data_IF_647872824882
#
_entry.id   IF_647872824882
#
_cell.length_a   1.000
_cell.length_b   1.000
_cell.length_c   1.000
_cell.angle_alpha   90.00
_cell.angle_beta   90.00
_cell.angle_gamma   90.00
#
_symmetry.space_group_name_H-M   'P 1'
#
loop_
_entity.id
_entity.type
_entity.pdbx_description
1 polymer ?
#
# COMPACT_ATOMS: atom_id res chain seq x y z
N UNK A 1 -34.85 -75.47 21.38
CA UNK A 1 -33.51 -75.05 20.94
C UNK A 1 -32.81 -74.45 19.78
N UNK A 2 -32.93 -73.81 19.58
CA UNK A 2 -31.73 -72.45 18.66
C UNK A 2 -31.50 -73.35 17.29
N UNK A 3 -31.79 -73.27 16.12
CA UNK A 3 -30.52 -72.57 15.19
C UNK A 3 -31.60 -71.73 13.97
N UNK A 4 -30.35 -70.87 13.44
CA UNK A 4 -29.96 -70.25 12.54
C UNK A 4 -30.84 -69.25 11.38
N UNK A 5 -31.12 -68.18 11.75
CA UNK A 5 -31.40 -67.37 10.04
C UNK A 5 -29.98 -67.03 9.48
N UNK A 6 -29.85 -67.67 8.55
CA UNK A 6 -29.09 -66.41 7.24
C UNK A 6 -29.63 -66.65 6.22
N UNK A 7 -29.81 -65.13 5.74
CA UNK A 7 -29.86 -64.45 4.30
C UNK A 7 -31.00 -64.87 3.19
N UNK A 8 -31.63 -63.41 2.90
CA UNK A 8 -31.97 -63.40 1.69
C UNK A 8 -30.96 -62.13 1.17
N UNK A 9 -30.30 -61.97 0.45
CA UNK A 9 -29.70 -60.81 0.05
C UNK A 9 -30.44 -59.66 -1.12
N UNK A 10 -31.03 -58.11 -0.68
CA UNK A 10 -31.39 -57.71 -1.14
C UNK A 10 -31.17 -56.71 -1.78
N UNK A 11 -30.89 -56.68 -3.23
CA UNK A 11 -30.83 -55.20 -3.90
C UNK A 11 -30.07 -53.77 -3.58
N UNK A 12 -28.51 -54.05 -3.87
CA UNK A 12 -28.39 -52.62 -4.01
C UNK A 12 -29.31 -51.43 -5.50
N UNK A 13 -29.78 -50.31 -4.75
CA UNK A 13 -30.20 -49.27 -5.59
C UNK A 13 -29.35 -48.43 -5.79
N UNK A 14 -29.29 -48.37 -7.03
CA UNK A 14 -28.42 -47.33 -7.63
C UNK A 14 -28.68 -45.58 -6.97
N UNK A 15 -27.29 -45.19 -6.41
CA UNK A 15 -27.35 -43.99 -5.95
C UNK A 15 -27.32 -42.63 -7.27
N UNK A 16 -28.85 -42.25 -7.73
CA UNK A 16 -28.51 -41.39 -8.75
C UNK A 16 -28.07 -40.18 -7.86
N UNK A 17 -27.13 -39.29 -7.48
CA UNK A 17 -26.36 -38.22 -7.27
C UNK A 17 -26.92 -37.03 -8.41
N UNK A 18 -28.04 -36.69 -7.92
CA UNK A 18 -28.54 -35.32 -8.90
C UNK A 18 -27.69 -33.99 -8.21
N UNK A 19 -27.12 -33.79 -9.29
CA UNK A 19 -25.92 -33.05 -9.85
C UNK A 19 -27.32 -31.62 -9.31
N UNK A 20 -26.69 -30.60 -8.19
CA UNK A 20 -27.43 -29.39 -8.49
C UNK A 20 -26.85 -28.22 -9.93
N UNK A 21 -28.00 -27.68 -10.29
CA UNK A 21 -28.19 -26.61 -11.27
C UNK A 21 -27.30 -25.94 -10.93
N UNK A 22 -25.67 -25.83 -11.46
CA UNK A 22 -25.23 -24.13 -11.62
C UNK A 22 -26.01 -23.01 -12.31
N UNK A 23 -26.72 -22.32 -11.40
CA UNK A 23 -27.09 -21.22 -12.77
C UNK A 23 -26.37 -20.89 -12.99
N UNK A 24 -27.10 -20.03 -14.78
CA UNK A 24 -26.45 -19.65 -15.70
C UNK A 24 -25.42 -18.13 -14.66
N UNK A 25 -24.07 -18.10 -14.77
CA UNK A 25 -23.37 -16.76 -14.95
C UNK A 25 -24.01 -15.74 -15.24
N UNK A 26 -24.33 -14.75 -14.51
CA UNK A 26 -25.05 -13.49 -14.94
C UNK A 26 -23.67 -12.47 -15.65
N UNK A 27 -24.19 -11.85 -16.87
CA UNK A 27 -23.10 -11.30 -17.45
C UNK A 27 -22.97 -9.97 -17.01
N UNK A 28 -21.76 -10.10 -16.46
CA UNK A 28 -20.72 -8.58 -16.05
C UNK A 28 -20.91 -7.65 -17.08
N UNK A 29 -21.71 -6.59 -17.38
CA UNK A 29 -21.44 -5.79 -18.50
C UNK A 29 -20.18 -4.49 -18.11
N UNK A 30 -19.09 -4.96 -18.92
CA UNK A 30 -17.75 -3.86 -18.81
C UNK A 30 -18.05 -2.54 -19.40
N UNK A 31 -18.48 -1.70 -18.67
CA UNK A 31 -18.22 -0.43 -19.41
C UNK A 31 -17.29 0.04 -19.52
N UNK A 32 -17.05 0.49 -21.29
CA UNK A 32 -15.92 1.19 -21.56
C UNK A 32 -15.19 2.35 -20.77
N UNK A 33 -14.49 2.24 -20.35
CA UNK A 33 -13.56 3.71 -19.44
C UNK A 33 -13.08 4.77 -20.96
N UNK A 34 -13.47 6.07 -20.56
CA UNK A 34 -13.09 7.05 -21.28
C UNK A 34 -11.46 6.68 -21.75
N UNK A 35 -11.21 7.13 -23.32
CA UNK A 35 -9.47 7.30 -23.74
C UNK A 35 -9.43 8.30 -22.64
N UNK A 36 -7.98 7.95 -22.02
CA UNK A 36 -7.47 9.11 -21.44
C UNK A 36 -7.20 10.41 -21.22
N UNK A 37 -7.28 11.59 -20.53
CA UNK A 37 -6.99 12.94 -21.42
C UNK A 37 -5.58 12.51 -21.74
N UNK A 38 -5.20 13.56 -22.93
CA UNK A 38 -4.06 13.80 -23.01
C UNK A 38 -3.32 14.84 -22.58
N UNK A 39 -2.11 14.09 -21.69
CA UNK A 39 -1.54 15.12 -21.09
C UNK A 39 -0.53 16.00 -21.78
N UNK A 40 -0.12 17.11 -21.15
CA UNK A 40 0.41 17.99 -21.52
C UNK A 40 1.67 18.27 -20.77
N UNK A 41 2.67 18.58 -21.18
CA UNK A 41 4.10 18.16 -20.43
C UNK A 41 5.16 18.99 -20.59
N UNK A 42 4.36 20.90 -21.33
CA UNK A 42 5.51 21.58 -21.60
C UNK A 42 6.72 22.03 -20.70
N UNK A 43 5.68 22.51 -19.71
CA UNK A 43 6.40 22.83 -17.92
C UNK A 43 7.61 21.73 -17.85
N UNK A 44 7.08 20.36 -17.63
CA UNK A 44 8.20 19.63 -17.89
C UNK A 44 9.64 19.75 -18.36
N UNK A 45 9.40 19.44 -19.77
CA UNK A 45 10.20 19.64 -21.21
C UNK A 45 11.23 20.65 -20.87
N UNK A 46 10.53 21.95 -20.36
CA UNK A 46 11.58 23.37 -20.31
C UNK A 46 12.59 23.05 -19.37
N UNK A 47 12.00 22.78 -18.09
CA UNK A 47 12.81 22.56 -16.81
C UNK A 47 13.87 21.37 -16.84
N UNK A 48 13.19 19.95 -17.84
CA UNK A 48 14.36 19.05 -18.00
C UNK A 48 15.42 19.82 -19.04
N UNK A 49 15.31 20.52 -19.90
CA UNK A 49 15.89 21.09 -21.07
C UNK A 49 17.14 21.73 -20.18
N UNK A 50 16.62 22.59 -19.14
CA UNK A 50 17.46 23.59 -18.02
C UNK A 50 18.39 22.41 -17.68
N UNK A 51 18.08 21.75 -16.87
CA UNK A 51 18.45 20.35 -15.94
C UNK A 51 19.57 19.94 -16.70
N UNK A 52 19.68 19.92 -17.62
CA UNK A 52 20.87 18.92 -19.03
C UNK A 52 21.76 20.01 -18.76
N UNK A 53 21.92 21.38 -18.73
CA UNK A 53 22.72 21.95 -18.74
C UNK A 53 23.85 22.14 -17.13
N UNK A 54 22.62 21.26 -15.99
CA UNK A 54 23.86 21.78 -15.10
C UNK A 54 24.01 20.18 -14.08
N UNK A 55 22.81 19.27 -14.88
CA UNK A 55 23.72 17.83 -14.24
C UNK A 55 23.76 16.92 -15.38
N UNK A 56 24.12 15.74 -15.07
CA UNK A 56 24.73 14.70 -16.13
C UNK A 56 23.53 13.82 -16.74
N UNK A 57 22.83 14.48 -17.61
CA UNK A 57 21.64 13.50 -18.07
C UNK A 57 20.60 14.05 -17.87
N UNK A 58 20.59 15.80 -17.06
CA UNK A 58 19.66 16.33 -16.48
C UNK A 58 19.07 15.53 -15.39
N UNK A 59 19.54 14.54 -14.82
CA UNK A 59 18.85 14.36 -13.24
C UNK A 59 20.13 13.83 -12.46
N UNK A 60 19.75 13.37 -11.46
CA UNK A 60 20.40 13.52 -9.91
C UNK A 60 20.81 11.72 -9.81
N UNK A 61 19.78 10.92 -10.42
CA UNK A 61 19.49 9.51 -10.98
C UNK A 61 18.97 8.52 -11.74
N UNK A 62 20.08 8.18 -12.41
CA UNK A 62 19.79 7.73 -14.30
C UNK A 62 18.35 7.16 -14.40
N UNK A 63 17.89 6.68 -13.52
CA UNK A 63 15.57 5.56 -13.75
C UNK A 63 15.08 6.82 -14.44
N UNK A 64 16.09 8.21 -13.63
CA UNK A 64 14.80 9.32 -13.64
C UNK A 64 14.58 10.19 -15.20
N UNK A 65 15.38 9.86 -16.20
CA UNK A 65 15.96 9.79 -17.42
C UNK A 65 15.13 9.23 -18.26
N UNK A 66 14.21 8.36 -18.11
CA UNK A 66 13.25 7.49 -18.66
C UNK A 66 13.76 6.98 -20.10
N UNK A 67 15.31 6.95 -20.24
CA UNK A 67 15.57 6.12 -21.45
C UNK A 67 15.48 5.14 -21.94
N UNK A 68 15.05 4.40 -20.96
CA UNK A 68 14.38 3.06 -21.68
C UNK A 68 12.83 2.85 -21.63
N UNK A 69 12.44 4.13 -21.64
CA UNK A 69 10.78 4.04 -21.92
C UNK A 69 10.51 5.18 -23.17
N UNK A 70 11.61 6.09 -23.13
CA UNK A 70 11.51 7.25 -23.95
C UNK A 70 10.77 8.42 -24.02
N UNK A 71 10.49 9.23 -24.56
CA UNK A 71 10.54 10.90 -24.30
C UNK A 71 10.74 11.35 -22.99
N UNK A 72 10.99 12.56 -22.68
CA UNK A 72 11.39 13.29 -21.52
C UNK A 72 10.65 12.87 -20.05
N UNK A 73 12.01 12.98 -19.26
CA UNK A 73 10.79 12.86 -17.82
C UNK A 73 10.25 14.23 -17.23
N UNK A 74 8.69 13.22 -16.38
CA UNK A 74 7.64 14.27 -15.70
C UNK A 74 8.62 15.14 -14.84
N UNK A 75 8.37 16.15 -14.43
CA UNK A 75 8.64 16.98 -13.22
C UNK A 75 7.43 17.17 -12.41
N UNK A 76 8.11 16.45 -11.41
CA UNK A 76 6.63 16.62 -9.96
C UNK A 76 6.36 17.60 -9.41
N UNK A 77 5.64 18.26 -9.46
CA UNK A 77 5.16 19.60 -7.76
C UNK A 77 4.94 18.95 -6.97
N UNK A 78 3.84 18.22 -6.98
CA UNK A 78 3.24 17.90 -5.16
C UNK A 78 3.11 16.16 -5.40
N UNK A 79 2.94 15.77 -3.99
CA UNK A 79 2.65 14.30 -3.93
C UNK A 79 1.34 14.18 -2.83
N UNK A 80 0.09 12.99 -2.67
CA UNK A 80 -0.63 13.01 -1.75
C UNK A 80 -1.47 11.63 -1.94
N UNK A 81 -1.30 11.19 -0.57
CA UNK A 81 -2.03 9.64 -0.91
C UNK A 81 -1.44 8.82 -2.13
N UNK A 82 -2.48 8.24 -2.81
CA UNK A 82 -2.15 7.61 -3.85
C UNK A 82 -1.84 8.33 -5.32
N UNK A 83 -1.58 9.46 -5.38
CA UNK A 83 -1.22 10.26 -6.02
C UNK A 83 -0.30 11.31 -6.61
N UNK A 84 0.44 11.22 -7.28
CA UNK A 84 1.41 12.51 -7.60
C UNK A 84 0.78 13.56 -8.67
N UNK A 85 1.79 14.72 -8.80
CA UNK A 85 0.98 15.99 -9.37
C UNK A 85 2.16 16.62 -10.17
N UNK A 86 2.56 16.78 -11.48
CA UNK A 86 2.86 17.41 -12.09
C UNK A 86 2.79 18.74 -12.60
N UNK A 87 4.18 19.28 -12.27
CA UNK A 87 4.57 21.10 -12.61
C UNK A 87 3.04 21.44 -14.23
N UNK A 88 2.64 20.75 -14.72
CA UNK A 88 1.53 21.01 -15.54
C UNK A 88 0.70 20.66 -15.38
N UNK A 89 0.20 20.31 -13.91
CA UNK A 89 -1.21 19.79 -13.47
C UNK A 89 -1.75 18.63 -13.36
N UNK A 90 -1.03 17.82 -14.43
CA UNK A 90 -1.42 16.21 -14.51
C UNK A 90 -1.59 15.74 -13.16
N UNK A 91 -2.82 15.19 -13.38
CA UNK A 91 -2.84 14.41 -11.95
C UNK A 91 -2.74 12.58 -12.73
N UNK A 92 -1.07 11.85 -11.67
CA UNK A 92 -1.20 10.29 -11.80
C UNK A 92 -1.86 9.12 -10.68
N UNK A 93 -2.38 8.25 -10.91
CA UNK A 93 -1.95 7.03 -9.98
C UNK A 93 -0.63 6.60 -9.71
N UNK A 94 -0.09 6.88 -8.72
CA UNK A 94 1.20 6.36 -8.36
C UNK A 94 1.59 5.23 -7.84
N UNK A 95 1.85 4.59 -8.53
CA UNK A 95 2.56 2.97 -8.24
C UNK A 95 4.23 2.45 -8.34
N UNK A 96 4.77 3.90 -8.19
CA UNK A 96 6.26 3.87 -8.17
C UNK A 96 6.37 3.82 -6.60
N UNK A 97 5.85 4.72 -5.83
CA UNK A 97 5.79 4.93 -4.20
C UNK A 97 6.67 5.54 -4.21
N UNK A 98 7.48 6.58 -4.46
CA UNK A 98 9.05 6.73 -4.14
C UNK A 98 10.19 5.85 -4.22
N UNK A 99 9.71 4.80 -4.92
CA UNK A 99 10.48 3.52 -4.82
C UNK A 99 10.61 2.42 -3.46
N UNK A 100 9.71 2.58 -2.88
CA UNK A 100 9.60 1.71 -1.37
C UNK A 100 8.80 2.79 -0.16
N UNK A 101 9.59 3.87 -0.05
CA UNK A 101 9.24 4.48 1.15
C UNK A 101 7.46 5.31 1.60
N UNK A 102 7.06 5.42 0.12
CA UNK A 102 5.36 5.72 0.70
C UNK A 102 4.43 4.73 0.44
N UNK A 103 4.31 3.70 1.38
CA UNK A 103 3.68 2.74 2.03
C UNK A 103 2.50 2.57 2.34
N UNK A 104 2.56 3.92 3.49
CA UNK A 104 1.24 4.59 3.82
C UNK A 104 0.55 5.83 3.19
N UNK A 105 1.04 5.86 1.70
CA UNK A 105 0.81 7.06 0.74
C UNK A 105 1.98 8.15 0.98
N UNK A 106 1.64 9.19 -0.10
CA UNK A 106 2.40 10.13 0.17
C UNK A 106 2.39 11.36 0.59
N UNK A 107 2.59 12.05 1.68
CA UNK A 107 2.31 13.35 2.72
C UNK A 107 1.50 12.79 3.37
N UNK A 108 1.33 11.70 4.13
CA UNK A 108 0.54 11.09 5.24
C UNK A 108 0.21 12.25 6.21
N UNK A 109 -0.77 12.34 7.10
CA UNK A 109 -0.97 13.44 7.75
C UNK A 109 -0.50 13.22 8.92
N UNK A 110 -0.34 11.84 9.47
CA UNK A 110 0.13 11.46 10.90
C UNK A 110 1.83 11.67 10.66
N UNK A 111 2.53 11.26 9.85
CA UNK A 111 3.88 11.15 9.47
C UNK A 111 4.27 12.64 9.19
N UNK A 112 3.40 13.85 8.95
CA UNK A 112 3.93 15.04 8.76
C UNK A 112 3.80 15.72 9.67
N UNK A 113 2.61 15.28 10.79
CA UNK A 113 2.26 16.06 11.73
C UNK A 113 3.93 15.77 12.72
N UNK A 114 4.07 14.45 12.94
CA UNK A 114 5.30 14.30 13.55
C UNK A 114 6.59 14.92 13.30
N UNK A 115 7.06 14.92 12.04
CA UNK A 115 7.81 15.57 11.45
C UNK A 115 7.98 17.15 11.33
N UNK A 116 6.91 17.56 11.35
CA UNK A 116 6.87 19.08 12.06
C UNK A 116 7.17 19.13 13.54
N UNK A 117 6.50 18.50 14.06
CA UNK A 117 6.85 18.56 15.71
C UNK A 117 8.29 18.54 15.57
N UNK A 118 9.06 17.50 15.33
CA UNK A 118 10.42 17.10 15.34
C UNK A 118 11.26 18.71 14.58
N UNK A 119 10.95 19.36 13.20
CA UNK A 119 11.18 20.74 12.96
C UNK A 119 11.40 21.47 13.99
N UNK A 120 10.69 21.86 14.72
CA UNK A 120 10.66 23.09 16.20
C UNK A 120 12.04 23.05 16.95
N UNK A 121 12.38 21.03 16.73
CA UNK A 121 13.44 20.62 18.08
C UNK A 121 15.11 21.13 17.23
N UNK A 122 14.59 21.20 15.71
CA UNK A 122 15.44 21.29 15.27
C UNK A 122 16.02 20.08 14.13
N UNK A 123 16.95 19.62 12.88
CA UNK A 123 16.91 18.85 12.37
C UNK A 123 18.18 17.86 12.53
N UNK A 124 19.24 18.09 12.96
CA UNK A 124 20.54 18.03 13.33
C UNK A 124 21.12 18.38 14.65
N UNK A 125 21.54 17.75 15.30
CA UNK A 125 22.45 18.01 17.04
C UNK A 125 23.45 18.41 16.88
N UNK A 126 24.23 16.92 16.11
CA UNK A 126 26.13 16.71 16.50
C UNK A 126 25.75 15.87 17.75
N UNK A 127 24.82 15.34 18.69
CA UNK A 127 25.25 14.88 19.75
C UNK A 127 23.63 13.80 19.74
N UNK A 128 23.74 12.78 20.42
CA UNK A 128 22.70 11.82 20.51
C UNK A 128 21.79 12.57 21.67
N UNK A 129 20.17 11.74 20.63
CA UNK A 129 19.21 11.93 20.90
C UNK A 129 18.14 10.69 21.04
N UNK A 130 17.13 10.83 22.40
CA UNK A 130 15.93 9.73 22.66
C UNK A 130 16.15 8.95 21.56
N UNK A 131 15.59 9.44 20.59
CA UNK A 131 14.96 9.03 19.58
C UNK A 131 15.96 7.78 18.50
N UNK A 132 17.07 8.15 18.72
CA UNK A 132 18.07 6.97 18.08
C UNK A 132 18.24 6.11 19.21
N UNK A 133 18.13 5.94 20.22
CA UNK A 133 18.02 5.23 21.76
C UNK A 133 16.73 4.21 21.85
N UNK A 134 15.88 5.41 21.44
CA UNK A 134 14.61 4.01 21.79
C UNK A 134 14.38 2.86 20.99
N UNK A 135 14.69 2.68 19.97
CA UNK A 135 14.36 1.23 19.05
C UNK A 135 15.61 0.40 19.95
N UNK A 136 16.65 0.82 20.46
CA UNK A 136 17.28 -0.29 20.88
C UNK A 136 16.97 -0.86 22.40
N UNK A 137 16.31 0.25 22.82
CA UNK A 137 15.78 -0.02 24.00
C UNK A 137 14.18 -0.46 24.03
N UNK A 138 14.20 -1.17 23.04
CA UNK A 138 12.64 -2.31 22.40
C UNK A 138 11.55 -1.12 22.96
N UNK A 139 11.81 0.43 22.64
CA UNK A 139 10.92 1.01 22.84
C UNK A 139 9.78 1.50 21.74
N UNK A 140 10.15 1.30 20.73
CA UNK A 140 9.60 1.61 19.73
C UNK A 140 8.04 0.62 19.42
N UNK A 141 7.34 1.66 19.61
CA UNK A 141 5.75 1.21 18.98
C UNK A 141 5.83 0.83 17.95
N UNK A 142 6.09 -0.53 17.25
CA UNK A 142 5.66 -0.75 16.10
C UNK A 142 4.01 -0.98 15.92
N UNK A 143 3.50 0.65 15.79
CA UNK A 143 2.24 0.81 15.76
C UNK A 143 1.80 0.07 14.56
N UNK A 144 2.06 -0.40 13.79
CA UNK A 144 0.80 -1.39 12.67
C UNK A 144 -0.34 -1.30 11.99
N UNK A 145 -1.41 -0.38 13.09
CA UNK A 145 -2.22 -0.08 13.50
C UNK A 145 -2.35 1.08 12.65
N UNK A 146 -2.47 1.43 11.79
CA UNK A 146 -2.94 2.78 11.23
C UNK A 146 -4.42 3.06 11.08
N UNK A 147 -4.53 4.00 12.08
CA UNK A 147 -5.74 4.49 12.13
C UNK A 147 -6.88 4.88 10.57
N UNK A 148 -7.60 3.79 10.43
CA UNK A 148 -8.45 3.23 9.61
C UNK A 148 -9.75 4.69 9.54
N UNK A 149 -9.64 5.89 8.82
CA UNK A 149 -10.80 6.48 8.39
C UNK A 149 -11.42 6.20 7.11
N UNK A 150 -12.41 5.60 8.02
CA UNK A 150 -13.60 5.03 7.04
C UNK A 150 -14.71 4.50 7.59
N UNK A 151 -15.69 5.08 7.30
CA UNK A 151 -17.47 4.47 7.68
C UNK A 151 -17.03 2.57 7.51
N UNK A 152 -16.44 1.93 8.26
CA UNK A 152 -16.44 0.57 7.93
C UNK A 152 -16.58 -0.71 9.55
N UNK A 153 -17.57 -0.74 9.55
CA UNK A 153 -17.85 -1.17 11.20
C UNK A 153 -16.83 -2.83 10.93
N UNK A 154 -16.18 -3.16 11.49
CA UNK A 154 -15.56 -4.72 12.23
C UNK A 154 -15.28 -4.26 13.98
N UNK A 155 -15.39 -5.08 15.01
CA UNK A 155 -15.48 -5.26 15.97
C UNK A 155 -14.93 -6.59 16.54
N UNK A 156 -14.28 -7.11 17.62
CA UNK A 156 -13.08 -6.35 17.87
C UNK A 156 -12.47 -7.67 18.43
N UNK A 157 -11.08 -7.52 18.55
CA UNK A 157 -10.39 -8.72 19.53
C UNK A 157 -9.57 -7.59 20.96
N UNK A 158 -10.10 -8.31 22.00
CA UNK A 158 -9.75 -7.85 23.52
C UNK A 158 -8.51 -7.45 23.36
N UNK A 159 -8.55 -7.02 24.89
CA UNK A 159 -7.28 -6.16 25.29
C UNK A 159 -6.19 -7.31 25.18
N UNK A 160 -5.01 -7.01 25.19
CA UNK A 160 -3.77 -7.62 25.21
C UNK A 160 -3.56 -8.37 26.66
N UNK A 161 -3.09 -9.25 27.07
CA UNK A 161 -3.43 -10.04 28.69
C UNK A 161 -1.75 -9.34 29.19
N UNK A 162 -2.38 -8.16 29.78
CA UNK A 162 -0.80 -8.03 30.95
C UNK A 162 -0.21 -8.70 31.08
N UNK A 163 1.44 -9.06 30.87
CA UNK A 163 2.29 -9.68 31.97
C UNK A 163 2.26 -9.13 33.34
N UNK A 164 2.04 -9.89 34.01
CA UNK A 164 2.38 -9.40 36.02
C UNK A 164 4.21 -8.99 35.94
N UNK A 165 4.19 -7.99 36.69
CA UNK A 165 5.53 -7.37 36.91
C UNK A 165 6.62 -8.47 37.57
N UNK A 166 7.95 -9.12 36.83
CA UNK A 166 8.65 -9.67 37.78
C UNK A 166 9.39 -8.90 38.71
N UNK A 167 9.30 -9.37 39.90
CA UNK A 167 9.80 -9.21 41.16
C UNK A 167 11.23 -9.32 40.93
N UNK A 168 12.14 -8.27 41.06
CA UNK A 168 13.71 -8.69 41.65
C UNK A 168 13.91 -8.85 42.75
N UNK A 169 14.38 -10.00 42.59
CA UNK A 169 15.80 -10.34 44.01
C UNK A 169 16.69 -10.35 43.45
#
# INVERSE_FOLDING_TARGET
>A
MQALNAKSAQGARPFTAQRPRVSARGSVSVRAVAAPPRLVTKRSEEIFKEAQELLPGGVNSPVRAFRSVGGGPIIFERVKGAYCYDVDGNKYIDYVGSWGPAIVGHANDEVNAELRAQLEKGTSFGAPCELEVRPALGQSKLDCDVPRSGPGRWQPRGPPRGHPPRSLA
#
